data_IF_919855218905
#
_entry.id   IF_919855218905
#
_cell.length_a   1.000
_cell.length_b   1.000
_cell.length_c   1.000
_cell.angle_alpha   90.00
_cell.angle_beta   90.00
_cell.angle_gamma   90.00
#
_symmetry.space_group_name_H-M   'P 1'
#
loop_
_entity.id
_entity.type
_entity.pdbx_description
1 polymer ?
#
# COMPACT_ATOMS: atom_id res chain seq x y z
N UNK A 1 -15.12 -17.17 -7.60
CA UNK A 1 -15.02 -17.34 -6.41
C UNK A 1 -14.09 -15.66 -6.04
N UNK A 2 -14.35 -15.40 -5.02
CA UNK A 2 -14.28 -13.93 -4.85
C UNK A 2 -12.75 -14.16 -4.30
N UNK A 3 -12.11 -13.00 -5.43
CA UNK A 3 -10.75 -12.55 -5.41
C UNK A 3 -10.02 -12.50 -3.66
N UNK A 4 -9.11 -13.16 -3.42
CA UNK A 4 -8.12 -13.01 -2.16
C UNK A 4 -7.00 -12.16 -1.81
N UNK A 5 -6.88 -11.63 -1.22
CA UNK A 5 -5.81 -10.49 -1.38
C UNK A 5 -4.29 -10.54 -0.57
N UNK A 6 -3.76 -10.84 -1.62
CA UNK A 6 -2.01 -11.42 -1.13
C UNK A 6 -1.52 -10.00 -0.28
N UNK A 7 -1.52 -10.71 1.38
CA UNK A 7 -0.61 -9.98 2.29
C UNK A 7 0.66 -9.82 1.77
N UNK A 8 1.66 -9.98 0.79
CA UNK A 8 2.88 -9.84 0.35
C UNK A 8 2.84 -8.91 -0.94
N UNK A 9 1.57 -9.13 -2.06
CA UNK A 9 1.54 -8.01 -2.45
C UNK A 9 0.93 -6.68 -2.07
N UNK A 10 0.22 -6.31 -0.90
CA UNK A 10 -0.23 -5.24 -0.34
C UNK A 10 1.29 -4.69 0.92
N UNK A 11 1.42 -5.59 0.98
CA UNK A 11 2.83 -4.53 1.48
C UNK A 11 3.95 -4.08 0.81
N UNK A 12 4.07 -4.43 -0.18
CA UNK A 12 5.02 -4.58 -1.41
C UNK A 12 4.68 -3.74 -2.36
N UNK A 13 3.15 -3.80 -2.88
CA UNK A 13 2.53 -2.63 -3.47
C UNK A 13 1.85 -1.43 -3.36
N UNK A 14 1.23 -1.45 -1.80
CA UNK A 14 0.79 -0.17 -1.63
C UNK A 14 2.19 0.60 -0.39
N UNK A 15 2.28 1.87 -0.93
CA UNK A 15 3.21 2.78 -0.88
C UNK A 15 2.96 3.05 0.78
N UNK A 16 1.80 3.25 1.16
CA UNK A 16 1.22 3.54 2.83
C UNK A 16 1.50 2.39 3.69
N UNK A 17 1.30 1.22 2.99
CA UNK A 17 1.86 0.03 3.90
C UNK A 17 3.19 -0.32 4.09
N UNK A 18 3.68 -0.29 2.54
CA UNK A 18 5.41 -0.24 2.79
C UNK A 18 5.65 0.71 3.03
N UNK A 19 5.52 1.95 3.79
CA UNK A 19 6.17 2.68 4.53
C UNK A 19 6.03 2.10 5.89
N UNK A 20 4.83 2.20 6.46
CA UNK A 20 4.31 1.28 7.88
C UNK A 20 5.24 0.57 8.30
N UNK A 21 5.25 -0.48 7.64
CA UNK A 21 6.17 -1.53 7.73
C UNK A 21 7.99 -1.75 7.65
N UNK A 22 8.24 -0.49 6.66
CA UNK A 22 9.67 -0.32 6.14
C UNK A 22 9.98 0.85 7.89
N UNK A 23 8.91 1.42 8.54
CA UNK A 23 10.07 2.30 9.53
C UNK A 23 10.35 1.75 10.70
N UNK A 24 9.90 0.70 11.78
CA UNK A 24 10.11 -0.21 12.54
C UNK A 24 11.61 -1.16 12.17
N UNK A 25 11.41 -1.71 10.79
CA UNK A 25 12.65 -2.35 10.33
C UNK A 25 14.02 -1.32 10.07
N UNK A 26 13.35 0.21 9.78
CA UNK A 26 14.69 0.74 9.55
C UNK A 26 14.91 1.46 11.24
N UNK A 27 14.47 1.38 12.26
CA UNK A 27 14.79 1.66 13.73
C UNK A 27 15.61 0.44 14.00
N UNK A 28 14.91 -0.51 13.79
CA UNK A 28 15.65 -2.10 14.20
C UNK A 28 17.51 -1.95 13.27
N UNK A 29 17.15 -1.51 12.51
CA UNK A 29 18.46 -1.47 12.11
C UNK A 29 19.54 -0.58 12.43
N UNK A 30 19.11 0.62 13.00
CA UNK A 30 19.86 1.61 13.91
C UNK A 30 20.26 1.20 14.88
N UNK A 31 19.06 0.58 15.85
CA UNK A 31 19.57 -0.10 17.03
C UNK A 31 20.51 -0.82 16.72
N UNK A 32 20.69 -2.02 16.12
CA UNK A 32 21.61 -2.92 15.85
C UNK A 32 22.77 -2.10 15.37
N UNK A 33 23.01 -0.98 14.61
CA UNK A 33 24.25 -0.62 14.22
C UNK A 33 24.91 -0.07 15.46
N UNK A 34 23.64 0.67 16.16
CA UNK A 34 24.52 1.35 17.57
C UNK A 34 25.18 0.45 19.17
N UNK A 35 24.58 -1.33 18.88
CA UNK A 35 24.81 -1.90 19.23
C UNK A 35 26.10 -2.52 18.95
N UNK A 36 26.57 -2.71 17.46
CA UNK A 36 27.35 -3.04 16.82
C UNK A 36 29.18 -2.00 17.01
N UNK A 37 28.28 -1.13 16.80
CA UNK A 37 29.66 0.17 17.60
C UNK A 37 29.79 0.56 18.67
N UNK A 38 29.50 -1.12 19.50
CA UNK A 38 29.83 -0.80 21.51
C UNK A 38 29.41 0.30 22.05
N UNK A 39 27.94 1.04 21.52
CA UNK A 39 27.21 2.15 22.46
C UNK A 39 26.83 1.37 23.76
N UNK A 40 26.83 2.46 24.66
CA UNK A 40 26.17 1.95 25.77
C UNK A 40 24.89 1.84 26.34
N UNK A 41 24.92 0.45 27.12
CA UNK A 41 23.21 0.22 26.82
C UNK A 41 22.50 1.62 27.32
N UNK A 42 22.25 2.33 28.11
CA UNK A 42 21.97 3.21 28.44
C UNK A 42 21.38 4.17 27.04
N UNK A 43 22.34 4.35 26.36
CA UNK A 43 22.38 5.47 25.00
C UNK A 43 21.10 4.64 24.17
N UNK A 44 21.34 3.47 23.67
CA UNK A 44 20.73 2.61 23.07
C UNK A 44 19.51 2.43 23.53
N UNK A 45 18.94 2.19 24.95
CA UNK A 45 17.74 2.17 25.22
C UNK A 45 17.15 3.19 25.24
N UNK A 46 17.72 4.72 25.42
CA UNK A 46 16.99 6.40 25.62
C UNK A 46 16.70 6.15 23.76
N UNK A 47 17.56 6.04 23.10
CA UNK A 47 17.13 6.11 21.39
C UNK A 47 15.78 4.82 21.38
N UNK A 48 15.74 3.66 22.29
CA UNK A 48 14.56 2.70 21.40
C UNK A 48 13.60 3.46 22.16
N UNK A 49 13.31 3.87 23.45
CA UNK A 49 12.37 4.61 23.82
C UNK A 49 11.78 5.70 22.96
N UNK A 50 12.39 6.58 22.65
CA UNK A 50 12.10 7.70 21.50
C UNK A 50 11.23 6.64 20.34
N UNK A 51 12.02 6.24 19.93
CA UNK A 51 12.03 5.65 18.28
C UNK A 51 10.52 4.35 18.36
N UNK A 52 10.49 4.24 19.66
CA UNK A 52 9.17 3.14 19.69
C UNK A 52 7.70 3.79 19.04
N UNK A 53 7.20 4.55 20.00
CA UNK A 53 6.07 5.16 19.48
C UNK A 53 5.98 5.39 18.28
N UNK A 54 6.57 5.73 17.28
CA UNK A 54 6.81 5.68 15.88
C UNK A 54 7.32 4.66 15.34
N UNK A 55 7.41 4.00 15.58
CA UNK A 55 7.34 2.23 15.36
C UNK A 55 6.34 1.73 15.42
N UNK A 56 5.64 2.21 16.67
CA UNK A 56 3.90 1.57 16.97
C UNK A 56 3.19 2.07 15.93
N UNK A 57 2.94 3.89 15.76
CA UNK A 57 2.36 4.29 14.28
C UNK A 57 2.43 3.62 13.18
N UNK A 58 4.09 3.59 12.97
CA UNK A 58 3.83 2.79 11.70
C UNK A 58 3.39 1.44 11.42
N UNK A 59 3.42 0.71 12.45
CA UNK A 59 3.04 -0.41 12.49
C UNK A 59 1.35 -0.29 12.60
N UNK A 60 0.55 0.29 12.96
CA UNK A 60 -0.75 0.74 13.21
C UNK A 60 -1.17 0.90 11.72
N UNK A 61 -0.37 2.24 11.51
CA UNK A 61 -0.88 2.34 9.94
C UNK A 61 -0.44 1.59 8.51
N UNK A 62 0.33 0.42 8.39
CA UNK A 62 0.30 -0.97 7.80
C UNK A 62 -0.45 -1.61 8.28
N UNK A 63 -0.74 -1.99 9.76
CA UNK A 63 -2.22 -2.78 9.89
C UNK A 63 -3.74 -1.96 9.49
N UNK A 64 -3.70 -1.14 9.13
CA UNK A 64 -5.24 -0.61 9.27
C UNK A 64 -5.05 -0.64 7.57
N UNK A 65 -4.18 -0.29 6.86
CA UNK A 65 -4.12 0.10 5.41
C UNK A 65 -4.02 -1.83 4.71
N UNK A 66 -3.82 -2.41 5.36
CA UNK A 66 -3.76 -4.13 4.85
C UNK A 66 -5.29 -4.37 5.26
N UNK A 67 -5.57 -3.94 6.50
CA UNK A 67 -7.54 -4.48 6.83
C UNK A 67 -8.05 -3.61 5.57
N UNK A 68 -7.72 -2.66 5.42
CA UNK A 68 -8.40 -1.52 4.18
C UNK A 68 -8.93 -1.89 3.07
N UNK A 69 -7.31 -2.65 2.76
CA UNK A 69 -7.24 -3.43 1.28
C UNK A 69 -8.20 -4.19 1.15
N UNK A 70 -7.75 -5.40 2.02
CA UNK A 70 -8.50 -6.83 1.91
C UNK A 70 -9.82 -6.42 2.33
N UNK A 71 -10.42 -5.68 2.99
CA UNK A 71 -11.94 -5.42 3.57
C UNK A 71 -12.25 -4.99 1.65
N UNK A 72 -11.94 -4.42 1.29
CA UNK A 72 -12.17 -3.24 -0.19
C UNK A 72 -12.21 -4.69 -1.32
N UNK A 73 -11.02 -5.78 -1.47
CA UNK A 73 -10.75 -6.39 -2.27
C UNK A 73 -11.64 -7.93 -2.00
N UNK A 74 -12.47 -7.92 -0.79
CA UNK A 74 -12.84 -9.42 -0.73
C UNK A 74 -14.52 -9.22 -0.69
N UNK A 75 -14.86 -7.93 0.02
CA UNK A 75 -16.46 -7.06 0.44
C UNK A 75 -16.95 -6.18 -1.29
N UNK A 76 -16.27 -5.68 -1.90
CA UNK A 76 -15.79 -4.89 -2.53
C UNK A 76 -17.11 -5.08 -4.28
N UNK A 77 -17.33 -4.28 -4.40
CA UNK A 77 -17.99 -4.49 -6.22
C UNK A 77 -16.91 -4.57 -6.94
N UNK A 78 -17.04 -5.40 -8.34
CA UNK A 78 -15.82 -5.27 -9.24
C UNK A 78 -16.64 -4.61 -10.39
N UNK A 79 -15.68 -3.61 -11.21
CA UNK A 79 -15.92 -2.67 -11.52
C UNK A 79 -15.43 -2.54 -13.23
N UNK A 80 -15.05 -2.68 -14.28
CA UNK A 80 -14.27 -2.49 -15.23
C UNK A 80 -13.95 -0.78 -14.90
N UNK A 81 -12.45 -0.39 -15.05
CA UNK A 81 -11.83 0.90 -15.30
C UNK A 81 -11.43 1.21 -16.10
N UNK A 82 -10.82 2.46 -16.42
CA UNK A 82 -9.65 2.65 -17.25
C UNK A 82 -8.71 3.30 -17.02
N UNK A 83 -7.64 3.02 -16.94
CA UNK A 83 -5.89 4.21 -16.38
C UNK A 83 -6.35 5.43 -17.12
N UNK A 84 -6.12 6.62 -16.73
CA UNK A 84 -6.74 8.00 -17.22
C UNK A 84 -5.20 8.32 -16.55
N UNK A 85 -4.30 8.22 -15.51
CA UNK A 85 -2.86 9.17 -15.33
C UNK A 85 -2.14 7.74 -14.78
N UNK A 86 -0.93 8.00 -15.14
CA UNK A 86 0.39 6.58 -14.24
C UNK A 86 1.45 7.60 -14.41
N UNK A 87 1.96 8.08 -13.10
CA UNK A 87 2.72 8.83 -12.94
C UNK A 87 3.85 7.90 -11.80
N UNK A 88 5.11 8.29 -12.23
CA UNK A 88 6.37 7.14 -11.37
C UNK A 88 7.42 8.08 -11.13
N UNK A 89 7.32 8.56 -9.75
CA UNK A 89 8.97 9.30 -9.34
C UNK A 89 9.72 8.38 -8.15
N UNK A 90 10.94 8.44 -8.26
CA UNK A 90 11.97 8.01 -7.59
C UNK A 90 11.33 6.20 -6.86
N UNK A 91 11.28 5.45 -7.51
CA UNK A 91 10.34 4.14 -7.30
C UNK A 91 8.88 3.82 -6.72
N UNK A 92 8.22 5.26 -6.57
CA UNK A 92 6.78 4.91 -6.28
C UNK A 92 6.22 6.23 -7.57
N UNK A 93 5.09 5.78 -7.27
CA UNK A 93 3.68 6.54 -8.40
C UNK A 93 2.28 6.60 -7.87
N UNK A 94 1.77 6.70 -8.61
CA UNK A 94 0.57 7.37 -8.32
C UNK A 94 -0.48 6.92 -9.80
N UNK A 95 -1.45 5.48 -9.55
CA UNK A 95 -2.27 5.28 -10.72
C UNK A 95 -3.08 5.47 -10.53
N UNK A 96 -4.18 6.51 -11.75
CA UNK A 96 -5.52 7.32 -11.46
C UNK A 96 -6.39 5.99 -12.02
N UNK A 97 -7.36 6.19 -11.92
CA UNK A 97 -8.41 4.91 -12.71
C UNK A 97 -9.73 5.46 -12.72
N UNK A 98 -10.08 5.78 -14.05
CA UNK A 98 -11.84 6.21 -14.02
C UNK A 98 -12.98 4.73 -14.19
N UNK A 99 -13.81 4.94 -13.33
CA UNK A 99 -14.84 3.58 -13.66
C UNK A 99 -16.39 4.94 -13.15
N UNK A 100 -17.60 3.85 -13.43
CA UNK A 100 -18.80 4.58 -13.45
C UNK A 100 -19.04 3.60 -12.52
N UNK A 101 -19.87 4.29 -11.37
CA UNK A 101 -20.03 4.09 -10.28
C UNK A 101 -21.87 4.23 -10.38
N UNK A 102 -22.82 3.63 -10.09
CA UNK A 102 -24.41 4.30 -10.08
C UNK A 102 -24.58 5.38 -10.99
N UNK A 103 -23.76 5.03 -12.17
CA UNK A 103 -24.61 5.92 -13.05
C UNK A 103 -23.15 7.43 -12.87
N UNK A 104 -22.16 7.31 -11.97
CA UNK A 104 -21.82 8.73 -11.87
C UNK A 104 -20.45 8.13 -12.23
N UNK A 105 -19.31 9.37 -13.16
CA UNK A 105 -18.29 8.57 -13.41
C UNK A 105 -17.45 9.42 -12.18
N UNK A 106 -16.81 8.58 -11.35
CA UNK A 106 -15.58 8.24 -10.08
C UNK A 106 -13.83 8.09 -10.49
N UNK A 107 -13.30 9.27 -10.11
CA UNK A 107 -11.98 9.06 -10.16
C UNK A 107 -10.87 8.79 -9.02
N UNK A 108 -10.52 7.46 -9.19
CA UNK A 108 -9.89 6.71 -7.91
C UNK A 108 -8.11 7.26 -7.91
N UNK A 109 -7.43 7.20 -7.12
CA UNK A 109 -6.01 7.33 -7.11
C UNK A 109 -5.44 6.15 -6.14
N UNK A 110 -4.67 5.33 -6.63
CA UNK A 110 -3.56 4.12 -5.74
C UNK A 110 -2.66 4.78 -5.60
N UNK A 111 -1.34 4.84 -5.00
CA UNK A 111 -0.61 5.45 -4.89
C UNK A 111 0.97 4.13 -4.18
N UNK A 112 1.34 3.29 -5.19
CA UNK A 112 1.76 2.32 -5.57
C UNK A 112 3.60 2.47 -5.43
N UNK A 113 4.25 1.50 -5.39
CA UNK A 113 5.26 0.82 -5.53
C UNK A 113 5.66 0.74 -7.34
N UNK A 114 7.10 1.04 -7.58
CA UNK A 114 7.66 1.05 -8.99
C UNK A 114 7.91 -0.47 -9.00
N UNK A 115 7.22 -1.59 -9.80
CA UNK A 115 7.06 -2.91 -10.33
C UNK A 115 6.85 -2.92 -11.80
N UNK A 116 6.73 -4.29 -11.71
CA UNK A 116 6.97 -4.95 -13.48
C UNK A 116 5.73 -4.56 -13.83
N UNK A 117 4.80 -4.97 -13.16
CA UNK A 117 3.20 -4.17 -13.46
C UNK A 117 2.76 -3.45 -13.49
N UNK A 118 3.46 -2.19 -12.33
CA UNK A 118 2.76 -0.90 -11.88
C UNK A 118 3.55 -0.34 -13.47
N UNK A 119 4.88 -0.55 -13.71
CA UNK A 119 5.66 0.22 -14.91
C UNK A 119 4.96 -0.14 -16.22
N UNK A 120 4.14 -1.44 -16.20
CA UNK A 120 3.37 -1.32 -17.63
C UNK A 120 2.01 -0.42 -18.11
N UNK A 121 1.75 -0.15 -16.67
CA UNK A 121 0.57 0.70 -17.09
C UNK A 121 0.79 1.99 -17.35
N UNK A 122 -0.34 2.06 -18.74
CA UNK A 122 -0.39 3.52 -19.51
C UNK A 122 -1.85 3.59 -19.83
N UNK A 123 -1.53 5.09 -20.41
CA UNK A 123 -2.90 5.97 -20.56
C UNK A 123 -4.28 4.99 -21.00
N UNK A 124 -5.55 4.80 -20.65
CA UNK A 124 -6.30 3.86 -21.87
C UNK A 124 -6.19 2.00 -21.41
N UNK A 125 -5.18 2.02 -20.28
CA UNK A 125 -5.09 0.76 -20.17
C UNK A 125 -6.19 0.30 -19.37
N UNK A 126 -6.96 -0.89 -19.92
CA UNK A 126 -8.49 -1.39 -19.19
C UNK A 126 -7.95 -1.84 -18.18
N UNK A 127 -8.63 -1.99 -16.64
CA UNK A 127 -8.29 -2.89 -15.24
C UNK A 127 -9.61 -3.23 -14.79
N UNK A 128 -9.08 -3.75 -14.02
CA UNK A 128 -10.66 -4.30 -13.23
C UNK A 128 -10.39 -3.35 -11.48
N UNK A 129 -11.13 -2.80 -11.29
CA UNK A 129 -10.92 -2.47 -9.90
C UNK A 129 -11.85 -2.85 -8.63
N UNK A 130 -11.68 -3.17 -7.59
CA UNK A 130 -12.37 -3.40 -6.00
C UNK A 130 -13.19 -2.35 -5.88
N UNK A 131 -14.13 -1.42 -6.05
CA UNK A 131 -14.90 -0.54 -5.35
C UNK A 131 -15.33 -1.19 -3.94
N UNK A 132 -15.37 0.03 -3.10
CA UNK A 132 -15.56 -0.16 -1.47
C UNK A 132 -17.33 0.38 -1.96
N UNK A 133 -18.14 -0.21 -1.40
CA UNK A 133 -19.84 0.18 -1.43
C UNK A 133 -20.39 1.22 -0.83
N UNK A 134 -19.38 1.54 0.32
CA UNK A 134 -19.99 2.21 1.20
C UNK A 134 -19.06 4.02 0.85
N UNK A 135 -17.85 4.13 0.41
CA UNK A 135 -17.12 5.26 -0.05
C UNK A 135 -16.27 4.67 -1.52
N UNK A 136 -17.23 4.89 -2.38
CA UNK A 136 -16.89 4.85 -4.29
C UNK A 136 -15.33 5.06 -4.39
N UNK A 137 -14.95 6.80 -3.80
CA UNK A 137 -13.42 7.04 -4.07
C UNK A 137 -12.57 5.83 -3.73
N UNK A 138 -12.73 4.69 -2.78
CA UNK A 138 -11.87 3.75 -2.41
C UNK A 138 -12.26 3.05 -3.21
N UNK A 139 -10.80 3.06 -4.40
CA UNK A 139 -11.06 1.43 -5.50
C UNK A 139 -9.57 1.51 -5.71
N UNK A 140 -9.69 0.14 -4.98
CA UNK A 140 -8.04 -0.67 -5.50
C UNK A 140 -7.99 -1.32 -6.89
N UNK A 141 -7.07 -1.30 -7.44
CA UNK A 141 -6.94 -2.11 -8.79
C UNK A 141 -6.47 -3.37 -8.34
N UNK A 142 -7.37 -4.43 -8.87
CA UNK A 142 -7.73 -5.76 -8.33
C UNK A 142 -6.01 -6.66 -8.27
N UNK A 143 -5.77 -6.46 -10.00
CA UNK A 143 -4.25 -6.81 -10.67
C UNK A 143 -3.12 -6.75 -9.40
N UNK A 144 -3.00 -5.94 -8.90
CA UNK A 144 -2.09 -5.32 -7.96
C UNK A 144 -2.27 -6.36 -6.72
N UNK A 145 -2.98 -6.67 -6.30
CA UNK A 145 -3.19 -7.37 -4.76
C UNK A 145 -4.02 -8.49 -4.88
N UNK A 146 -4.53 -9.36 -5.38
CA UNK A 146 -5.08 -10.79 -5.63
C UNK A 146 -4.15 -11.43 -5.86
N UNK A 147 -4.24 -12.84 -4.81
CA UNK A 147 -3.17 -13.91 -5.70
C UNK A 147 -3.09 -14.23 -6.83
N UNK A 148 -1.97 -14.84 -7.67
CA UNK A 148 -2.07 -15.15 -8.65
C UNK A 148 -2.71 -16.81 -8.54
N UNK A 149 -3.50 -17.55 -9.47
CA UNK A 149 -4.01 -18.24 -9.28
C UNK A 149 -2.97 -19.61 -9.93
#
# INVERSE_FOLDING_TARGET
MNPQASLKKILLTDYGAFLGWMIPMAYLGVILLQFFLGETLEVILRLALVLLPLSLAGLALAFWRVRLIRRVIEEGVQMPATIVRASFFRGRGRVEVVYTYQGERVVSGNVVMKNKLTSAFQLGTPVTVMVDREKPRRAFILELYAEDD
#
